data_IF_795187466559
#
_entry.id   IF_795187466559
#
_cell.length_a   1.000
_cell.length_b   1.000
_cell.length_c   1.000
_cell.angle_alpha   90.00
_cell.angle_beta   90.00
_cell.angle_gamma   90.00
#
_symmetry.space_group_name_H-M   'P 1'
#
loop_
_entity.id
_entity.type
_entity.pdbx_description
1 polymer ?
#
# COMPACT_ATOMS: atom_id res chain seq x y z
N UNK A 1 -16.30 26.75 -11.98
CA UNK A 1 -15.71 27.69 -11.04
C UNK A 1 -16.69 28.64 -10.26
N UNK A 2 -16.89 28.98 -9.02
CA UNK A 2 -17.90 29.64 -8.32
C UNK A 2 -16.78 30.63 -7.88
N UNK A 3 -16.85 31.97 -8.58
CA UNK A 3 -16.44 33.48 -8.14
C UNK A 3 -16.72 33.18 -6.93
N UNK A 4 -17.59 32.72 -5.87
CA UNK A 4 -17.93 33.52 -4.53
C UNK A 4 -16.78 33.01 -3.51
N UNK A 5 -15.71 31.82 -3.81
CA UNK A 5 -14.82 31.26 -3.08
C UNK A 5 -13.30 31.72 -3.42
N UNK A 6 -12.28 32.00 -2.64
CA UNK A 6 -11.25 32.55 -2.63
C UNK A 6 -10.31 30.65 -3.14
N UNK A 7 -9.99 30.28 -3.77
CA UNK A 7 -9.41 29.17 -4.31
C UNK A 7 -7.91 29.67 -4.22
N UNK A 8 -7.26 28.89 -3.14
CA UNK A 8 -5.42 28.47 -3.34
C UNK A 8 -5.12 27.56 -3.52
N UNK A 9 -4.71 26.74 -4.28
CA UNK A 9 -3.97 25.94 -5.11
C UNK A 9 -2.54 26.22 -4.33
N UNK A 10 -1.92 24.69 -3.46
CA UNK A 10 -0.76 24.14 -3.32
C UNK A 10 0.13 23.89 -4.49
N UNK A 11 1.15 24.22 -4.59
CA UNK A 11 1.72 24.06 -5.80
C UNK A 11 2.66 23.00 -5.22
N UNK A 12 4.01 23.18 -4.06
CA UNK A 12 4.97 23.19 -3.94
C UNK A 12 4.40 21.88 -3.01
N UNK A 13 5.27 20.32 -2.74
CA UNK A 13 4.88 19.11 -2.00
C UNK A 13 6.32 19.58 -1.34
N UNK A 14 6.68 19.73 0.27
CA UNK A 14 7.12 19.51 1.40
C UNK A 14 7.40 18.28 2.04
N UNK A 15 6.60 17.37 1.88
CA UNK A 15 6.74 16.16 2.40
C UNK A 15 7.33 14.91 2.13
N UNK A 16 8.08 15.16 0.79
CA UNK A 16 9.43 14.28 -0.05
C UNK A 16 10.34 14.99 -0.34
N UNK A 17 11.42 14.29 0.06
CA UNK A 17 12.89 15.45 -0.66
C UNK A 17 12.90 15.90 -1.62
N UNK A 18 13.63 17.13 -2.33
CA UNK A 18 13.54 17.29 -3.44
C UNK A 18 13.49 16.49 -4.79
N UNK A 19 14.48 15.04 -4.59
CA UNK A 19 14.97 14.57 -5.42
C UNK A 19 14.24 12.93 -5.55
N UNK A 20 13.17 13.06 -4.73
CA UNK A 20 12.39 11.52 -4.29
C UNK A 20 11.60 11.40 -6.20
N UNK A 21 11.65 10.17 -6.04
CA UNK A 21 11.60 9.65 -7.51
C UNK A 21 9.81 9.07 -6.69
N UNK A 22 9.64 9.16 -5.97
CA UNK A 22 7.75 9.42 -5.50
C UNK A 22 7.43 10.90 -6.28
N UNK A 23 7.76 11.66 -5.89
CA UNK A 23 7.21 13.62 -6.12
C UNK A 23 7.81 13.29 -7.83
N UNK A 24 8.72 12.72 -8.38
CA UNK A 24 8.83 13.30 -9.83
C UNK A 24 8.03 12.07 -10.50
N UNK A 25 7.68 10.95 -10.26
CA UNK A 25 6.60 10.17 -11.06
C UNK A 25 5.22 10.48 -10.75
N UNK A 26 4.53 11.12 -9.29
CA UNK A 26 3.35 11.36 -9.37
C UNK A 26 3.15 12.57 -9.99
N UNK A 27 4.47 13.70 -10.35
CA UNK A 27 3.71 14.53 -11.10
C UNK A 27 3.83 14.30 -12.87
N UNK A 28 4.32 13.03 -13.12
CA UNK A 28 4.28 12.70 -14.27
C UNK A 28 3.35 11.88 -14.98
N UNK A 29 2.43 11.23 -13.40
CA UNK A 29 1.43 10.49 -13.86
C UNK A 29 0.14 11.92 -13.92
N UNK A 30 0.30 12.49 -13.00
CA UNK A 30 -0.52 13.89 -13.10
C UNK A 30 -0.77 14.51 -14.75
N UNK A 31 0.60 14.29 -15.32
CA UNK A 31 0.41 14.86 -16.92
C UNK A 31 -0.27 13.44 -17.35
N UNK A 32 -0.54 12.48 -17.13
CA UNK A 32 -0.74 11.32 -17.86
C UNK A 32 0.21 10.36 -18.41
N UNK A 33 1.43 10.56 -17.94
CA UNK A 33 2.63 9.94 -18.29
C UNK A 33 2.89 8.42 -17.42
N UNK A 34 3.75 7.91 -17.70
CA UNK A 34 3.27 6.25 -17.54
C UNK A 34 4.97 6.57 -16.89
N UNK A 35 4.87 6.29 -15.20
CA UNK A 35 5.73 5.98 -14.45
C UNK A 35 6.99 4.76 -15.17
N UNK A 36 8.22 4.94 -14.88
CA UNK A 36 9.16 4.45 -15.61
C UNK A 36 9.35 3.55 -14.16
N UNK A 37 9.38 2.01 -14.99
CA UNK A 37 9.33 0.81 -14.39
C UNK A 37 10.93 0.92 -13.59
N UNK A 38 11.25 1.35 -11.71
CA UNK A 38 12.11 1.29 -11.31
C UNK A 38 12.20 0.19 -10.61
N UNK A 39 13.27 -1.24 -10.98
CA UNK A 39 13.12 -2.58 -9.91
C UNK A 39 13.30 -2.75 -8.59
N UNK A 40 13.08 -3.26 -7.63
CA UNK A 40 13.34 -3.96 -6.78
C UNK A 40 14.52 -3.70 -6.53
N UNK A 41 15.77 -3.44 -7.30
CA UNK A 41 16.84 -3.57 -7.15
C UNK A 41 17.58 -2.05 -7.01
N UNK A 42 16.63 -1.12 -7.32
CA UNK A 42 16.88 0.43 -7.41
C UNK A 42 17.13 0.61 -6.22
N UNK A 43 18.09 1.56 -5.32
CA UNK A 43 17.71 2.50 -4.03
C UNK A 43 17.15 3.52 -4.15
N UNK A 44 15.99 3.47 -4.77
CA UNK A 44 15.07 4.32 -4.67
C UNK A 44 14.04 4.56 -3.56
N UNK A 45 13.19 5.77 -3.54
CA UNK A 45 11.79 5.53 -2.98
C UNK A 45 10.61 5.39 -3.24
N UNK A 46 10.52 4.78 -5.16
CA UNK A 46 9.80 4.38 -5.53
C UNK A 46 10.37 3.61 -6.75
N UNK A 47 8.90 2.63 -6.44
CA UNK A 47 9.14 0.64 -6.85
C UNK A 47 8.20 0.54 -7.88
N UNK A 48 8.25 0.55 -9.24
CA UNK A 48 6.79 0.28 -10.12
C UNK A 48 7.22 -1.63 -10.50
N UNK A 49 6.43 -2.07 -10.16
CA UNK A 49 6.76 -3.50 -10.62
C UNK A 49 5.03 -3.95 -11.27
N UNK A 50 5.45 -4.40 -13.20
CA UNK A 50 4.59 -4.74 -13.86
C UNK A 50 4.63 -6.16 -13.27
N UNK A 51 3.15 -6.39 -13.18
CA UNK A 51 2.18 -7.63 -13.21
C UNK A 51 1.55 -8.08 -14.31
N UNK A 52 1.14 -9.53 -14.74
CA UNK A 52 0.42 -9.94 -15.72
C UNK A 52 -0.89 -10.46 -15.59
N UNK A 53 -1.42 -10.15 -14.48
CA UNK A 53 -2.77 -10.24 -14.01
C UNK A 53 -2.88 -10.50 -12.31
N UNK A 54 -4.08 -10.21 -11.97
CA UNK A 54 -4.50 -10.22 -10.56
C UNK A 54 -4.13 -11.08 -9.71
N UNK A 55 -4.11 -12.37 -9.87
CA UNK A 55 -3.15 -13.33 -9.26
C UNK A 55 -1.76 -13.25 -8.93
N UNK A 56 -0.98 -12.64 -10.07
CA UNK A 56 0.30 -12.34 -9.76
C UNK A 56 0.23 -11.34 -8.74
N UNK A 57 -0.36 -10.00 -9.33
CA UNK A 57 -0.34 -9.16 -8.45
C UNK A 57 -0.41 -9.43 -7.11
N UNK A 58 -1.28 -10.20 -6.51
CA UNK A 58 -1.74 -10.75 -5.03
C UNK A 58 -0.55 -11.21 -4.59
N UNK A 59 0.00 -12.26 -5.40
CA UNK A 59 1.35 -13.13 -5.03
C UNK A 59 2.28 -11.75 -4.60
N UNK A 60 2.21 -11.03 -5.22
CA UNK A 60 3.95 -9.95 -5.02
C UNK A 60 3.28 -9.47 -4.47
N UNK A 61 1.98 -8.78 -3.93
CA UNK A 61 1.77 -8.00 -2.42
C UNK A 61 2.39 -8.80 -1.47
N UNK A 62 1.63 -9.68 -1.37
CA UNK A 62 1.84 -11.07 -0.28
C UNK A 62 2.99 -11.10 -0.04
N UNK A 63 4.25 -11.37 -0.89
CA UNK A 63 5.52 -11.34 -0.92
C UNK A 63 6.00 -10.07 -0.48
N UNK A 64 5.50 -8.62 -1.04
CA UNK A 64 5.97 -7.44 -0.70
C UNK A 64 5.96 -7.27 0.73
N UNK A 65 5.02 -7.60 1.43
CA UNK A 65 4.59 -7.47 2.77
C UNK A 65 5.10 -7.98 3.62
N UNK A 66 5.36 -9.60 3.31
CA UNK A 66 5.67 -10.55 4.32
C UNK A 66 7.11 -10.22 4.34
N UNK A 67 8.32 -10.24 3.31
CA UNK A 67 9.17 -10.55 3.29
C UNK A 67 10.20 -9.52 2.52
N UNK A 68 10.14 -8.98 1.84
CA UNK A 68 10.99 -8.12 1.01
C UNK A 68 11.03 -6.51 1.48
N UNK A 69 10.19 -6.06 2.01
CA UNK A 69 9.75 -4.87 2.40
C UNK A 69 10.32 -4.76 3.87
N UNK A 70 10.01 -6.22 4.55
CA UNK A 70 10.27 -6.05 6.14
C UNK A 70 12.03 -6.04 6.62
N UNK A 71 12.64 -6.63 4.95
CA UNK A 71 13.86 -7.54 5.24
C UNK A 71 14.69 -6.05 4.52
N UNK A 72 14.21 -5.31 3.96
CA UNK A 72 15.06 -4.00 3.62
C UNK A 72 15.05 -3.08 3.63
N UNK A 73 13.84 -3.31 4.73
CA UNK A 73 13.84 -1.41 5.59
C UNK A 73 13.85 -1.69 7.06
N UNK A 74 14.24 -2.85 7.27
CA UNK A 74 14.78 -3.36 9.04
C UNK A 74 12.92 -3.30 9.70
N UNK A 75 12.24 -3.50 9.20
CA UNK A 75 10.50 -3.30 9.52
C UNK A 75 10.60 -4.42 10.07
N UNK A 76 9.89 -3.94 11.17
CA UNK A 76 9.37 -5.37 12.39
C UNK A 76 8.36 -5.09 12.66
N UNK A 77 8.22 -4.03 12.81
CA UNK A 77 6.03 -4.31 12.65
C UNK A 77 5.58 -3.77 11.53
N UNK A 78 4.76 -5.13 10.82
CA UNK A 78 4.29 -4.69 9.60
C UNK A 78 3.04 -4.24 9.92
N UNK A 79 2.60 -3.85 10.57
CA UNK A 79 1.50 -2.81 10.95
C UNK A 79 2.23 -1.28 9.96
N UNK A 80 3.01 -0.78 10.45
CA UNK A 80 3.45 0.34 9.30
C UNK A 80 4.09 0.10 7.90
N UNK A 81 3.23 -0.98 7.11
CA UNK A 81 3.03 -1.08 5.43
C UNK A 81 1.82 -1.04 5.48
N UNK A 82 1.44 -0.43 4.57
CA UNK A 82 -0.10 0.27 4.57
C UNK A 82 -0.37 -0.05 2.73
N UNK A 83 -1.14 -0.89 2.67
CA UNK A 83 -1.43 -1.28 1.27
C UNK A 83 -2.79 -0.88 0.94
N UNK A 84 -2.71 -0.29 -0.43
CA UNK A 84 -4.03 0.67 -1.05
C UNK A 84 -4.31 0.25 -2.21
N UNK A 85 -5.68 0.20 -2.42
CA UNK A 85 -6.11 -0.09 -3.92
C UNK A 85 -7.31 0.05 -4.12
N UNK A 86 -7.93 0.67 -5.23
CA UNK A 86 -8.60 1.37 -5.60
C UNK A 86 -10.13 0.62 -5.63
N UNK A 87 -9.78 -0.45 -5.28
CA UNK A 87 -11.15 -1.74 -5.82
C UNK A 87 -11.80 -2.06 -4.43
N UNK A 88 -12.56 -2.50 -3.79
CA UNK A 88 -13.86 -2.67 -2.48
C UNK A 88 -13.85 -4.29 -2.72
N UNK A 89 -13.93 -4.92 -3.98
CA UNK A 89 -14.39 -5.97 -4.19
C UNK A 89 -13.18 -6.82 -4.85
N UNK A 90 -13.47 -8.07 -5.17
CA UNK A 90 -12.35 -8.68 -6.22
C UNK A 90 -11.12 -9.18 -5.79
N UNK A 91 -10.32 -9.94 -6.55
CA UNK A 91 -9.62 -10.26 -6.01
C UNK A 91 -7.89 -9.49 -5.37
N UNK A 92 -8.16 -8.01 -6.12
CA UNK A 92 -7.48 -7.11 -5.53
C UNK A 92 -7.92 -6.22 -4.94
N UNK A 93 -9.51 -6.52 -3.91
CA UNK A 93 -10.09 -5.48 -3.59
C UNK A 93 -10.24 -5.53 -1.90
N UNK A 94 -9.90 -4.51 -1.38
CA UNK A 94 -9.96 -4.92 0.45
C UNK A 94 -9.98 -5.76 0.97
N UNK A 95 -11.15 -5.74 0.87
CA UNK A 95 -11.90 -7.14 1.42
C UNK A 95 -11.23 -8.07 1.20
N UNK A 96 -10.63 -9.06 -0.03
CA UNK A 96 -9.78 -10.00 -0.28
C UNK A 96 -8.46 -9.72 0.14
N UNK A 97 -7.39 -8.64 0.30
CA UNK A 97 -6.21 -8.44 0.06
C UNK A 97 -6.21 -7.77 1.78
N UNK A 98 -7.50 -7.55 2.36
CA UNK A 98 -7.39 -7.73 4.05
C UNK A 98 -7.48 -9.63 4.42
N UNK A 99 -8.49 -9.90 4.07
CA UNK A 99 -8.16 -11.29 4.42
C UNK A 99 -6.97 -11.79 4.57
N UNK A 100 -6.30 -11.99 3.58
CA UNK A 100 -5.09 -12.45 2.79
C UNK A 100 -3.70 -11.88 3.77
N UNK A 101 -3.65 -10.81 4.46
CA UNK A 101 -2.93 -10.58 4.82
C UNK A 101 -2.81 -10.08 6.37
N UNK A 102 -4.00 -10.66 7.06
CA UNK A 102 -4.66 -10.76 8.02
C UNK A 102 -4.39 -11.96 8.70
N UNK A 103 -4.59 -12.89 7.83
CA UNK A 103 -4.17 -14.40 8.12
C UNK A 103 -2.57 -14.66 7.80
N UNK A 104 -2.27 -14.15 7.08
CA UNK A 104 -0.63 -14.22 6.97
C UNK A 104 0.27 -13.51 8.36
N UNK A 105 -0.46 -12.69 8.91
CA UNK A 105 -0.41 -12.03 10.60
C UNK A 105 -0.61 -13.16 11.80
N UNK A 106 -1.93 -13.36 11.33
CA UNK A 106 -2.89 -14.59 11.74
C UNK A 106 -1.74 -15.79 12.05
N UNK A 107 -0.64 -16.00 11.42
CA UNK A 107 0.36 -17.31 11.41
C UNK A 107 0.83 -17.88 12.83
N UNK A 108 0.96 -16.76 13.70
CA UNK A 108 1.89 -16.94 14.93
C UNK A 108 1.11 -16.83 16.23
N UNK A 109 -0.51 -16.55 16.13
CA UNK A 109 -1.64 -15.71 17.02
C UNK A 109 -2.12 -16.69 17.69
N UNK A 110 -2.76 -16.76 18.67
CA UNK A 110 -3.59 -17.80 19.63
C UNK A 110 -5.16 -17.47 19.08
N UNK A 111 -5.80 -18.14 19.26
CA UNK A 111 -7.08 -18.53 19.24
C UNK A 111 -7.89 -17.30 20.16
N UNK A 112 -7.35 -17.27 21.18
CA UNK A 112 -7.64 -16.00 21.99
C UNK A 112 -7.52 -14.70 22.04
N UNK A 113 -6.44 -14.73 21.24
CA UNK A 113 -6.02 -13.34 20.56
C UNK A 113 -7.21 -12.65 19.44
N UNK A 114 -8.34 -13.35 19.27
CA UNK A 114 -8.98 -13.05 18.36
C UNK A 114 -10.75 -12.31 18.82
N UNK A 115 -10.94 -11.53 18.35
CA UNK A 115 -12.63 -10.92 18.55
C UNK A 115 -13.11 -11.33 16.73
N UNK A 116 -14.18 -11.10 17.59
CA UNK A 116 -15.29 -11.60 16.27
C UNK A 116 -16.89 -10.39 16.40
N UNK A 117 -16.92 -9.66 15.40
CA UNK A 117 -17.50 -8.62 15.16
C UNK A 117 -18.26 -7.91 13.82
N UNK A 118 -19.19 -7.54 13.89
CA UNK A 118 -19.85 -7.07 12.32
C UNK A 118 -19.26 -8.30 11.42
N UNK A 119 -19.87 -9.12 11.67
CA UNK A 119 -19.56 -10.28 10.87
C UNK A 119 -18.04 -10.15 10.14
N UNK A 120 -16.69 -9.94 10.74
CA UNK A 120 -15.12 -10.10 10.46
C UNK A 120 -14.85 -10.78 11.68
N UNK A 121 -13.31 -11.10 11.37
CA UNK A 121 -12.69 -11.32 12.51
C UNK A 121 -11.70 -10.41 12.89
N UNK A 122 -11.28 -9.94 14.02
CA UNK A 122 -10.07 -9.13 14.34
C UNK A 122 -9.56 -9.80 15.19
N UNK A 123 -8.10 -9.60 14.74
CA UNK A 123 -6.81 -10.16 15.81
C UNK A 123 -6.29 -9.04 16.66
N UNK A 124 -5.41 -9.52 17.34
CA UNK A 124 -4.68 -8.18 18.46
C UNK A 124 -3.61 -7.45 17.57
N UNK A 125 -3.57 -6.38 17.18
CA UNK A 125 -2.51 -5.47 16.24
C UNK A 125 -3.10 -5.39 14.93
N UNK A 126 -4.54 -5.22 14.86
CA UNK A 126 -5.34 -4.84 13.58
C UNK A 126 -5.51 -3.58 13.61
N UNK A 127 -5.14 -2.84 12.76
CA UNK A 127 -5.70 -1.78 12.67
C UNK A 127 -7.22 -1.28 12.66
N UNK A 128 -8.26 -0.83 13.04
CA UNK A 128 -9.37 -0.29 12.93
C UNK A 128 -9.62 1.22 12.96
N UNK A 129 -10.81 1.48 12.32
CA UNK A 129 -11.33 2.92 11.82
C UNK A 129 -12.08 3.29 12.42
#
# INVERSE_FOLDING_TARGET
ESERFTTVRLTEVHRQRQMSQIKINAHRINHGEIPQPTGLDHDGDFHYIPVHNALHAKQVITKLVKEIIPQRYGITDRGEIQVLTPLNRGSLGTLELNFDLQQMRAENLSERDRIEGFGQNFHFGDRVM
#
